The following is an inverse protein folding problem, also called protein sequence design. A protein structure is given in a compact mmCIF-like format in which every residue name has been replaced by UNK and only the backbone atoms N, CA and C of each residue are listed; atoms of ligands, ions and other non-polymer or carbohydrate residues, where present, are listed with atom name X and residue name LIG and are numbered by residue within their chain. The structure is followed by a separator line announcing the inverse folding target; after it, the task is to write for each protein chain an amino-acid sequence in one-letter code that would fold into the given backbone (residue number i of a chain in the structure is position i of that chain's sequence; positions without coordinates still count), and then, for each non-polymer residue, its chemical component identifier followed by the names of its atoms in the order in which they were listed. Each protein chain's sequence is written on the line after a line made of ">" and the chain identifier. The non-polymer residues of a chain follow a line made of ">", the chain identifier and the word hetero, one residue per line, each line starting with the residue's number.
data_IF_015943699378
#
_entry.id   IF_015943699378
#
_cell.length_a   1.000
_cell.length_b   1.000
_cell.length_c   1.000
_cell.angle_alpha   90.00
_cell.angle_beta   90.00
_cell.angle_gamma   90.00
#
_symmetry.space_group_name_H-M   'P 1'
#
loop_
_entity.id
_entity.type
_entity.pdbx_description
1 polymer ?
#
# COMPACT_ATOMS: atom_id res chain seq x y z
N UNK A 1 -12.00 15.42 -7.62
CA UNK A 1 -11.16 15.33 -7.90
C UNK A 1 -10.27 13.77 -8.11
N UNK A 2 -9.25 14.01 -8.94
CA UNK A 2 -9.13 12.81 -9.11
C UNK A 2 -8.09 12.03 -8.60
N UNK A 3 -7.15 10.58 -8.75
CA UNK A 3 -6.16 10.38 -7.55
C UNK A 3 -5.67 9.37 -8.52
N UNK A 4 -4.31 9.16 -8.55
CA UNK A 4 -3.62 8.39 -9.12
C UNK A 4 -2.75 7.35 -8.07
N UNK A 5 -2.87 6.08 -9.05
CA UNK A 5 -1.21 4.58 -8.18
C UNK A 5 -0.46 4.69 -9.09
N UNK A 6 0.98 4.51 -7.79
CA UNK A 6 2.07 4.95 -8.62
C UNK A 6 2.84 3.45 -8.31
N UNK A 7 3.82 2.62 -9.53
CA UNK A 7 3.81 1.23 -9.31
C UNK A 7 5.60 1.56 -8.93
N UNK A 8 6.29 0.69 -8.87
CA UNK A 8 7.72 0.16 -8.80
C UNK A 8 8.45 0.46 -9.62
N UNK A 9 7.70 1.13 -10.68
CA UNK A 9 8.44 1.61 -11.77
C UNK A 9 8.51 3.11 -12.22
N UNK A 10 7.48 3.80 -11.04
CA UNK A 10 7.21 4.92 -10.70
C UNK A 10 6.27 5.58 -12.00
N UNK A 11 5.10 4.38 -12.90
CA UNK A 11 4.18 4.61 -13.89
C UNK A 11 3.28 4.94 -12.80
N UNK A 12 2.65 6.47 -13.10
CA UNK A 12 1.45 6.66 -12.89
C UNK A 12 0.27 6.66 -13.24
N UNK A 13 -1.06 5.56 -12.92
CA UNK A 13 -1.90 5.32 -13.44
C UNK A 13 -2.97 6.42 -12.66
N UNK A 14 -4.16 6.90 -14.09
CA UNK A 14 -4.94 7.23 -13.11
C UNK A 14 -6.04 6.74 -12.52
N UNK A 15 -7.25 6.89 -11.06
CA UNK A 15 -7.78 6.32 -10.74
C UNK A 15 -9.29 6.60 -11.14
N UNK A 16 -9.86 6.57 -12.03
CA UNK A 16 -11.08 6.99 -12.54
C UNK A 16 -12.63 7.50 -11.26
N UNK A 17 -12.25 6.15 -10.45
CA UNK A 17 -13.32 6.30 -9.12
C UNK A 17 -12.74 4.87 -8.54
N UNK A 18 -14.07 4.54 -7.03
CA UNK A 18 -13.37 3.22 -6.54
C UNK A 18 -13.13 2.16 -7.12
N UNK A 19 -14.24 1.83 -7.95
CA UNK A 19 -14.01 0.66 -8.08
C UNK A 19 -13.31 0.30 -9.34
N UNK A 20 -13.23 1.57 -10.22
CA UNK A 20 -11.70 1.29 -11.09
C UNK A 20 -10.31 1.10 -10.29
N UNK A 21 -9.75 1.95 -9.14
CA UNK A 21 -9.10 1.84 -8.30
C UNK A 21 -8.68 0.61 -7.90
N UNK A 22 -9.97 -0.16 -7.55
CA UNK A 22 -9.87 -1.62 -7.13
C UNK A 22 -9.59 -2.53 -8.03
N UNK A 23 -9.75 -2.50 -9.52
CA UNK A 23 -9.74 -3.19 -10.25
C UNK A 23 -8.20 -2.65 -10.97
N UNK A 24 -7.79 -1.63 -10.93
CA UNK A 24 -6.29 -0.91 -11.23
C UNK A 24 -5.16 -1.95 -10.17
N UNK A 25 -5.78 -1.77 -8.96
CA UNK A 25 -4.93 -2.13 -8.18
C UNK A 25 -4.33 -3.71 -7.75
N UNK A 26 -5.92 -4.49 -7.75
CA UNK A 26 -5.60 -5.59 -8.25
C UNK A 26 -4.94 -6.26 -9.01
N UNK A 27 -5.29 -6.24 -10.30
CA UNK A 27 -4.24 -6.27 -11.54
C UNK A 27 -2.82 -6.22 -11.30
N UNK A 28 -2.26 -4.84 -10.47
CA UNK A 28 -1.10 -4.80 -10.55
C UNK A 28 -0.56 -6.00 -9.03
N UNK A 29 -1.19 -6.02 -8.34
CA UNK A 29 -0.75 -6.64 -7.23
C UNK A 29 -0.75 -8.46 -7.94
N UNK A 30 -1.81 -8.60 -8.87
CA UNK A 30 -2.00 -10.27 -9.33
C UNK A 30 -0.82 -10.36 -10.36
N UNK A 31 -0.34 -9.51 -10.76
CA UNK A 31 0.87 -9.33 -11.91
C UNK A 31 2.19 -8.66 -11.54
N UNK A 32 2.74 -8.59 -10.43
CA UNK A 32 3.85 -8.24 -9.78
C UNK A 32 5.03 -8.16 -10.79
N UNK A 33 5.51 -6.73 -10.93
CA UNK A 33 6.51 -6.77 -12.08
C UNK A 33 7.67 -7.83 -11.91
N UNK A 34 8.29 -7.91 -10.71
CA UNK A 34 9.41 -8.87 -9.82
C UNK A 34 8.63 -10.53 -9.14
N UNK A 35 9.03 -11.14 -9.76
CA UNK A 35 7.89 -12.62 -9.43
C UNK A 35 8.86 -13.17 -8.35
N UNK A 36 8.00 -13.62 -7.15
CA UNK A 36 8.36 -14.14 -5.76
C UNK A 36 8.79 -13.03 -4.88
N UNK A 37 8.23 -11.98 -5.11
CA UNK A 37 8.18 -10.75 -3.87
C UNK A 37 6.78 -10.17 -4.16
N UNK A 38 6.65 -8.77 -3.18
CA UNK A 38 5.87 -8.19 -3.23
C UNK A 38 6.13 -7.00 -3.49
N UNK A 39 5.96 -6.28 -3.24
CA UNK A 39 5.64 -4.49 -4.47
C UNK A 39 5.10 -3.22 -3.43
N UNK A 40 5.58 -2.44 -3.70
CA UNK A 40 5.26 -1.17 -2.82
C UNK A 40 4.51 -0.31 -4.34
N UNK A 41 3.16 0.24 -3.36
CA UNK A 41 2.78 1.48 -4.09
C UNK A 41 1.90 2.63 -3.50
N UNK A 42 2.07 3.47 -4.13
CA UNK A 42 1.68 5.21 -3.80
C UNK A 42 0.34 4.99 -4.01
N UNK A 43 -0.82 5.93 -3.32
CA UNK A 43 -1.67 6.96 -4.06
C UNK A 43 -1.68 8.17 -3.59
N UNK A 44 -2.07 8.85 -4.38
CA UNK A 44 -1.74 10.22 -3.89
C UNK A 44 -3.31 10.84 -5.18
N UNK A 45 -3.41 12.05 -5.20
CA UNK A 45 -4.32 13.27 -5.66
C UNK A 45 -3.69 13.66 -6.81
N UNK A 46 -4.47 13.68 -7.37
CA UNK A 46 -3.61 14.47 -8.93
C UNK A 46 -3.24 15.37 -9.05
N UNK A 47 -1.85 15.17 -9.45
CA UNK A 47 -0.67 16.61 -8.82
C UNK A 47 -0.55 17.16 -7.49
N UNK A 48 -0.91 16.17 -6.40
CA UNK A 48 -0.95 16.02 -5.48
C UNK A 48 1.04 15.11 -4.46
N UNK A 49 0.69 15.19 -3.54
CA UNK A 49 1.96 14.41 -2.98
C UNK A 49 1.03 12.68 -2.71
N UNK A 50 1.83 12.03 -2.42
CA UNK A 50 1.53 10.78 -2.08
C UNK A 50 1.35 10.78 -0.61
N UNK A 51 -0.10 10.12 -0.23
CA UNK A 51 -0.85 10.56 1.26
C UNK A 51 -1.19 8.96 1.82
N UNK A 52 -1.23 7.97 0.88
CA UNK A 52 -1.08 6.53 1.18
C UNK A 52 -0.30 5.65 0.23
N UNK A 53 0.55 4.99 1.45
CA UNK A 53 1.42 3.53 0.76
C UNK A 53 1.19 2.28 1.14
N UNK A 54 0.90 1.78 -0.02
CA UNK A 54 1.10 0.28 0.46
C UNK A 54 2.27 -0.79 0.10
N UNK A 55 2.72 -1.35 0.84
CA UNK A 55 3.91 -2.39 0.85
C UNK A 55 2.93 -3.91 0.86
N UNK A 56 3.02 -4.36 -0.03
CA UNK A 56 2.25 -5.72 -0.66
C UNK A 56 2.59 -6.74 -0.69
N UNK A 57 2.66 -7.96 -0.36
CA UNK A 57 3.09 -9.02 -0.84
C UNK A 57 1.75 -10.14 -0.72
N UNK A 58 0.84 -10.67 -1.81
CA UNK A 58 0.01 -10.96 -2.28
C UNK A 58 0.16 -12.95 -1.45
N UNK A 59 1.07 -13.23 -2.27
CA UNK A 59 1.44 -14.66 -1.84
C UNK A 59 1.62 -15.40 0.25
N UNK A 60 2.11 -13.86 0.81
CA UNK A 60 2.03 -14.38 2.20
C UNK A 60 0.58 -13.15 2.99
N UNK A 61 -0.17 -13.08 2.18
CA UNK A 61 -1.74 -12.45 1.86
C UNK A 61 -1.17 -11.38 3.72
N UNK A 62 -0.35 -10.07 3.47
CA UNK A 62 -0.32 -9.84 4.09
C UNK A 62 0.73 -8.10 3.46
N UNK A 63 0.40 -7.03 4.02
CA UNK A 63 0.46 -5.77 3.57
C UNK A 63 0.81 -4.89 4.96
N UNK A 64 1.71 -3.66 4.56
CA UNK A 64 2.22 -2.69 5.30
C UNK A 64 1.22 -1.66 4.49
N UNK A 65 -0.16 -0.91 5.14
CA UNK A 65 -0.61 0.36 4.86
C UNK A 65 0.18 1.62 5.75
N UNK A 66 0.64 2.71 4.86
CA UNK A 66 0.91 3.67 6.06
C UNK A 66 0.61 5.00 5.35
N UNK A 67 0.47 6.23 6.62
CA UNK A 67 -0.49 6.83 6.27
C UNK A 67 1.02 8.04 6.00
N UNK A 68 1.54 8.74 4.85
CA UNK A 68 2.52 9.18 4.98
C UNK A 68 2.04 10.49 5.79
N UNK A 69 1.43 11.31 5.82
CA UNK A 69 0.75 12.60 6.28
C UNK A 69 1.24 12.95 7.73
N UNK A 70 1.22 11.72 8.20
CA UNK A 70 1.77 11.29 10.00
C UNK A 70 2.57 10.18 10.37
N UNK A 71 2.80 9.56 9.58
CA UNK A 71 3.44 8.39 9.07
C UNK A 71 3.08 7.02 10.01
N UNK A 72 1.85 7.10 10.55
CA UNK A 72 1.02 6.03 11.72
C UNK A 72 0.62 4.76 10.27
N UNK A 73 0.92 3.36 10.36
CA UNK A 73 0.19 2.63 9.87
C UNK A 73 -0.99 1.33 10.37
N UNK A 74 -1.24 0.83 9.04
CA UNK A 74 -2.67 0.43 9.74
C UNK A 74 -2.27 -1.32 10.71
N UNK A 75 -3.21 -1.65 11.27
CA UNK A 75 -3.18 -2.51 12.19
C UNK A 75 -4.63 -3.48 12.05
N UNK A 76 -4.88 -4.31 11.65
CA UNK A 76 -6.01 -5.50 11.42
C UNK A 76 -5.35 -6.49 12.20
N UNK A 77 -4.39 -7.28 11.85
CA UNK A 77 -3.82 -9.10 12.10
C UNK A 77 -2.97 -8.70 13.08
N UNK A 78 -2.66 -10.06 13.75
CA UNK A 78 -1.36 -10.36 14.52
C UNK A 78 -0.12 -9.85 13.68
N UNK A 79 0.63 -9.38 14.72
CA UNK A 79 1.96 -9.85 13.94
C UNK A 79 2.85 -10.87 13.53
N UNK A 80 3.05 -11.40 12.29
CA UNK A 80 3.23 -12.98 12.47
C UNK A 80 4.78 -12.87 11.30
N UNK A 81 5.01 -12.97 10.44
CA UNK A 81 6.11 -12.98 9.17
C UNK A 81 5.75 -11.73 8.94
N UNK A 82 7.37 -11.01 8.23
CA UNK A 82 7.71 -9.96 7.57
C UNK A 82 6.98 -10.31 6.39
N UNK A 83 7.00 -9.05 5.21
CA UNK A 83 7.16 -9.73 3.86
C UNK A 83 8.31 -8.91 3.16
N UNK A 84 8.68 -9.55 1.51
CA UNK A 84 10.13 -9.61 1.50
C UNK A 84 9.33 -8.06 0.16
N UNK A 85 9.31 -6.70 -0.19
CA UNK A 85 8.77 -6.21 -1.14
C UNK A 85 9.99 -5.37 -2.27
N UNK A 86 10.04 -4.91 -3.64
CA UNK A 86 10.44 -3.62 -4.40
C UNK A 86 9.99 -2.61 -3.76
N UNK A 87 10.80 -1.77 -4.09
CA UNK A 87 9.97 -0.33 -4.22
C UNK A 87 10.46 0.14 -5.09
N UNK A 88 11.15 -0.41 -5.87
CA UNK A 88 11.95 0.10 -7.56
C UNK A 88 12.48 -1.34 -7.97
N UNK A 89 11.83 -1.99 -9.54
CA UNK A 89 12.50 -2.95 -9.99
C UNK A 89 13.92 -2.85 -10.31
N UNK A 90 14.80 -1.96 -10.12
CA UNK A 90 16.29 -1.67 -10.45
C UNK A 90 16.57 -1.77 -9.35
N UNK A 91 16.40 -1.97 -8.06
CA UNK A 91 16.68 -1.83 -6.71
C UNK A 91 16.60 -3.45 -5.91
N UNK A 92 17.38 -3.63 -4.32
CA UNK A 92 17.33 -4.78 -3.88
C UNK A 92 15.74 -4.80 -3.51
N UNK A 93 15.10 -5.84 -3.23
CA UNK A 93 13.92 -6.34 -2.33
C UNK A 93 14.40 -5.86 -0.80
N UNK A 94 13.15 -5.31 0.03
CA UNK A 94 13.65 -4.73 1.38
C UNK A 94 12.67 -6.26 2.08
N UNK A 95 13.02 -6.05 3.47
CA UNK A 95 12.74 -6.64 4.50
C UNK A 95 11.56 -5.51 5.13
N UNK A 96 10.48 -6.16 4.97
CA UNK A 96 9.55 -5.09 5.88
C UNK A 96 9.05 -5.90 7.13
N UNK A 97 9.23 -5.01 8.24
CA UNK A 97 9.12 -6.19 9.79
C UNK A 97 7.88 -6.50 9.88
N UNK A 98 7.41 -7.82 10.57
CA UNK A 98 5.91 -8.27 10.83
C UNK A 98 5.32 -7.05 11.80
N UNK A 99 5.88 -6.86 12.30
CA UNK A 99 4.95 -5.62 13.14
C UNK A 99 4.48 -4.41 12.40
N UNK A 100 4.83 -4.29 11.03
CA UNK A 100 3.92 -2.58 10.27
C UNK A 100 3.41 -4.25 9.29
N UNK A 101 3.92 -5.69 8.91
CA UNK A 101 2.94 -5.84 7.82
C UNK A 101 1.98 -6.59 8.59
N UNK A 102 0.76 -6.17 9.33
CA UNK A 102 -0.35 -6.17 9.47
C UNK A 102 -1.61 -6.04 9.54
N UNK A 103 -1.80 -5.93 7.59
CA UNK A 103 -3.08 -5.72 7.07
C UNK A 103 -3.42 -7.09 6.17
N UNK A 104 -4.52 -7.40 5.62
CA UNK A 104 -4.45 -8.36 4.25
C UNK A 104 -4.39 -8.04 3.81
N UNK A 105 -3.96 -8.62 2.33
CA UNK A 105 -4.58 -8.14 0.87
C UNK A 105 -5.61 -7.47 0.87
N UNK A 106 -7.11 -8.40 1.41
CA UNK A 106 -8.13 -7.78 0.92
C UNK A 106 -8.57 -6.41 1.69
N UNK A 107 -8.16 -6.20 2.88
CA UNK A 107 -8.56 -4.72 3.67
C UNK A 107 -7.17 -3.72 2.94
N UNK A 108 -6.33 -3.51 2.65
CA UNK A 108 -5.16 -3.47 2.23
C UNK A 108 -6.29 -2.61 0.57
N UNK A 109 -6.69 -3.44 0.17
CA UNK A 109 -7.50 -3.08 -1.76
C UNK A 109 -8.96 -2.26 -0.94
N UNK A 110 -9.44 -2.66 -0.01
CA UNK A 110 -10.47 -2.19 0.91
C UNK A 110 -10.07 -0.45 1.18
N UNK A 111 -9.03 -0.36 1.60
CA UNK A 111 -8.14 0.77 2.02
C UNK A 111 -8.12 1.78 0.96
N UNK A 112 -7.20 1.17 -0.13
CA UNK A 112 -7.46 1.86 -1.63
C UNK A 112 -8.50 2.63 -1.79
N UNK A 113 -9.77 1.72 -2.49
CA UNK A 113 -11.17 2.27 -2.33
C UNK A 113 -11.71 3.48 -1.34
N UNK A 114 -11.37 3.22 -0.08
CA UNK A 114 -11.80 4.06 0.24
C UNK A 114 -11.03 5.42 0.64
N UNK A 115 -10.22 5.62 0.39
CA UNK A 115 -9.10 6.46 0.16
C UNK A 115 -9.56 7.45 -1.06
N UNK A 116 -9.36 6.56 -2.24
CA UNK A 116 -10.21 6.96 -3.37
C UNK A 116 -11.64 7.88 -3.57
N UNK A 117 -12.43 7.15 -2.76
CA UNK A 117 -14.14 7.27 -2.61
C UNK A 117 -14.02 9.02 -1.69
N UNK A 118 -13.05 8.90 -0.26
CA UNK A 118 -13.34 9.79 0.39
C UNK A 118 -12.60 11.38 0.47
N UNK A 119 -11.15 10.27 -0.08
CA UNK A 119 -10.10 11.49 0.01
C UNK A 119 -9.63 11.81 1.50
N UNK A 120 -9.72 10.30 2.21
CA UNK A 120 -9.95 10.71 3.60
C UNK A 120 -8.67 9.43 4.30
N UNK A 121 -7.97 9.72 5.56
CA UNK A 121 -7.62 8.34 5.44
C UNK A 121 -8.24 7.35 6.15
N UNK A 122 -7.94 6.06 5.78
CA UNK A 122 -9.47 4.85 5.19
C UNK A 122 -9.65 4.67 6.93
N UNK A 123 -10.68 3.94 7.05
CA UNK A 123 -11.25 3.69 8.54
C UNK A 123 -11.64 2.22 8.70
N UNK A 124 -11.36 1.89 7.48
CA UNK A 124 -10.92 0.05 7.16
C UNK A 124 -10.35 -0.68 8.10
N UNK A 125 -9.28 0.32 8.75
CA UNK A 125 -7.96 -0.22 9.74
C UNK A 125 -7.76 0.72 10.58
N UNK A 126 -7.50 0.26 11.72
CA UNK A 126 -6.48 0.51 12.70
C UNK A 126 -5.29 1.86 12.54
N UNK A 127 -5.43 2.44 12.85
CA UNK A 127 -3.94 3.33 12.65
C UNK A 127 -3.40 3.37 14.20
N UNK A 128 -1.72 3.54 13.87
CA UNK A 128 -1.21 2.96 14.99
C UNK A 128 0.21 3.78 14.99
N UNK A 129 0.90 3.92 16.32
CA UNK A 129 2.03 4.81 15.78
C UNK A 129 3.01 4.47 17.05
N UNK A 130 2.40 3.05 17.63
CA UNK A 130 2.84 1.94 18.75
C UNK A 130 4.39 1.70 18.37
N UNK A 131 4.91 1.76 17.41
CA UNK A 131 6.55 0.70 17.03
C UNK A 131 7.27 2.53 16.79
N UNK A 132 7.17 3.64 16.81
CA UNK A 132 6.69 4.84 15.87
C UNK A 132 6.85 4.96 14.72
N UNK A 133 6.74 5.94 13.87
CA UNK A 133 6.56 6.16 12.49
C UNK A 133 7.05 5.35 11.90
N UNK A 134 6.44 4.88 10.52
CA UNK A 134 7.01 3.52 9.64
C UNK A 134 8.46 3.99 9.32
N UNK A 135 9.88 2.89 8.99
CA UNK A 135 10.68 3.30 9.19
C UNK A 135 11.42 3.86 7.60
N UNK A 136 10.41 3.53 6.46
CA UNK A 136 10.89 3.78 5.25
C UNK A 136 10.02 4.72 4.65
N UNK A 137 9.86 5.76 5.37
CA UNK A 137 9.22 6.97 4.54
C UNK A 137 10.28 7.86 3.52
#
# INVERSE_FOLDING_TARGET
>A
MGYVLTDVNLVATTLADPDAAVATFRYEVESPQVPGAGQMFTVAPEGGSAELRIDIDEEADRAALVWLPDGSYGIELAAADGITVYWFTDARPIEVPAQFARVSTATATNAVREYVATGQRPTCVRWSLEHGPYPFL
#
